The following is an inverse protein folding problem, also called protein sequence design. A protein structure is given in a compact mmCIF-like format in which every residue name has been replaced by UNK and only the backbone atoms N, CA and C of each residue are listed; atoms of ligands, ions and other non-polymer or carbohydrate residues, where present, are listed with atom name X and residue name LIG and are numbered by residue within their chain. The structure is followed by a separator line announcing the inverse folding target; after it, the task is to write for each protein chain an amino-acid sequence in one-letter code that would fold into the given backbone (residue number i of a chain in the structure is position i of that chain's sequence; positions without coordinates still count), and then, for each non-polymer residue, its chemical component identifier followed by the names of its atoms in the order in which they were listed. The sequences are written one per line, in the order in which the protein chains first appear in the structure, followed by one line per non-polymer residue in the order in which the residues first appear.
data_IF_694057087829
#
_entry.id   IF_694057087829
#
_cell.length_a   1.000
_cell.length_b   1.000
_cell.length_c   1.000
_cell.angle_alpha   90.00
_cell.angle_beta   90.00
_cell.angle_gamma   90.00
#
_symmetry.space_group_name_H-M   'P 1'
#
loop_
_entity.id
_entity.type
_entity.pdbx_description
1 polymer ?
#
# COMPACT_ATOMS: atom_id res chain seq x y z
N UNK A 1 -16.03 8.13 -9.65
CA UNK A 1 -16.79 7.12 -9.34
C UNK A 1 -17.22 6.91 -7.79
N UNK A 2 -18.22 6.61 -7.75
CA UNK A 2 -18.39 6.29 -5.93
C UNK A 2 -17.21 5.38 -5.53
N UNK A 3 -17.03 6.04 -4.34
CA UNK A 3 -15.85 5.51 -3.54
C UNK A 3 -16.92 3.64 -3.35
N UNK A 4 -15.48 3.11 -3.25
CA UNK A 4 -16.66 1.43 -2.51
C UNK A 4 -16.44 1.74 -0.84
N UNK A 5 -18.02 1.60 -0.45
CA UNK A 5 -18.46 2.14 0.77
C UNK A 5 -18.05 1.01 1.37
N UNK A 6 -17.13 -0.27 1.06
CA UNK A 6 -17.04 -0.93 2.47
C UNK A 6 -15.63 -0.58 3.03
N UNK A 7 -15.82 -1.40 4.88
CA UNK A 7 -14.76 -1.08 5.34
C UNK A 7 -13.73 -0.98 4.71
N UNK A 8 -12.87 -2.06 3.70
CA UNK A 8 -12.32 -2.09 3.35
C UNK A 8 -11.43 -0.87 2.02
N UNK A 9 -12.39 -0.48 1.43
CA UNK A 9 -12.60 0.68 0.70
C UNK A 9 -12.74 1.74 1.40
N UNK A 10 -12.56 2.02 2.55
CA UNK A 10 -12.71 3.30 3.66
C UNK A 10 -10.72 3.62 3.64
N UNK A 11 -10.42 2.17 4.88
CA UNK A 11 -9.34 2.43 4.57
C UNK A 11 -8.31 2.88 3.74
N UNK A 12 -8.43 2.18 2.30
CA UNK A 12 -7.90 2.42 1.08
C UNK A 12 -7.68 3.78 0.96
N UNK A 13 -8.93 4.38 0.89
CA UNK A 13 -9.39 5.46 0.42
C UNK A 13 -8.35 6.38 1.66
N UNK A 14 -8.94 6.88 2.97
CA UNK A 14 -7.64 7.19 3.77
C UNK A 14 -6.07 7.49 3.65
N UNK A 15 -5.63 5.97 2.88
CA UNK A 15 -4.29 6.00 2.61
C UNK A 15 -3.75 6.47 1.60
N UNK A 16 -4.69 6.62 0.34
CA UNK A 16 -4.25 7.46 -1.24
C UNK A 16 -4.43 8.93 -0.48
N UNK A 17 -5.69 9.02 0.19
CA UNK A 17 -5.87 11.00 0.31
C UNK A 17 -4.80 10.96 1.26
N UNK A 18 -3.58 10.48 2.06
CA UNK A 18 -2.40 10.74 2.38
C UNK A 18 -1.48 11.16 1.06
N UNK A 19 -1.60 10.33 0.38
CA UNK A 19 -0.20 10.13 0.02
C UNK A 19 -0.77 11.54 -1.15
N UNK A 20 -1.58 11.62 -1.36
CA UNK A 20 -2.10 12.89 -2.65
C UNK A 20 -1.78 14.00 -1.83
N UNK A 21 -1.89 13.90 -0.55
CA UNK A 21 -1.64 15.54 0.63
C UNK A 21 -0.01 15.56 0.16
N UNK A 22 0.58 14.41 0.19
CA UNK A 22 2.31 14.77 0.52
C UNK A 22 2.90 14.99 -0.42
N UNK A 23 2.24 14.72 -2.36
CA UNK A 23 2.84 15.06 -3.12
C UNK A 23 2.07 15.93 -3.91
N UNK A 24 0.92 15.80 -3.85
CA UNK A 24 0.08 16.95 -4.72
C UNK A 24 -0.42 16.87 -5.43
N UNK A 25 -1.62 17.02 -6.51
CA UNK A 25 -2.22 17.07 -7.77
C UNK A 25 -1.68 16.35 -9.16
N UNK A 26 -0.23 17.49 -9.19
CA UNK A 26 0.76 16.51 -10.47
C UNK A 26 1.32 15.81 -10.12
N UNK A 27 0.69 15.03 -9.55
CA UNK A 27 2.04 13.90 -9.38
C UNK A 27 1.03 12.15 -9.81
N UNK A 28 1.53 11.49 -10.33
CA UNK A 28 1.11 10.00 -10.96
C UNK A 28 1.71 8.84 -10.02
N UNK A 29 0.30 7.71 -10.10
CA UNK A 29 1.57 7.04 -9.73
C UNK A 29 1.49 5.78 -10.86
N UNK A 30 2.69 5.59 -10.51
CA UNK A 30 3.33 4.72 -11.24
C UNK A 30 3.65 3.33 -11.23
N UNK A 31 3.44 3.02 -10.33
CA UNK A 31 3.33 0.85 -9.91
C UNK A 31 2.53 1.14 -8.30
N UNK A 32 1.90 0.55 -8.21
CA UNK A 32 1.02 -0.21 -6.79
C UNK A 32 1.44 -1.76 -6.24
N UNK A 33 2.19 -2.34 -5.30
CA UNK A 33 2.24 -3.19 -4.85
C UNK A 33 1.30 -3.01 -3.33
N UNK A 34 0.32 -3.59 -3.38
CA UNK A 34 -1.18 -3.63 -1.74
C UNK A 34 -0.83 -4.96 -1.56
N UNK A 35 -0.25 -4.26 0.01
CA UNK A 35 0.00 -5.89 0.78
C UNK A 35 -1.19 -5.26 2.10
N UNK A 36 -1.97 -5.89 2.21
CA UNK A 36 -2.90 -6.06 3.18
C UNK A 36 -3.50 -7.55 3.68
N UNK A 37 -3.56 -7.14 5.26
CA UNK A 37 -4.58 -8.12 6.67
C UNK A 37 -5.72 -8.03 6.39
N UNK A 38 -6.28 -9.15 6.17
CA UNK A 38 -7.74 -9.23 6.04
C UNK A 38 -7.73 -10.01 7.18
N UNK A 39 -8.68 -9.23 8.03
CA UNK A 39 -9.50 -10.16 9.71
C UNK A 39 -10.45 -10.59 9.06
N UNK A 40 -11.05 -11.51 9.12
CA UNK A 40 -12.32 -11.89 9.38
C UNK A 40 -12.47 -13.23 10.22
N UNK A 41 -13.63 -13.90 10.01
CA UNK A 41 -14.36 -14.73 11.06
C UNK A 41 -13.43 -15.92 11.21
N UNK A 42 -13.15 -16.00 9.83
CA UNK A 42 -11.72 -17.68 9.64
C UNK A 42 -10.95 -17.38 10.18
N UNK A 43 -10.39 -16.13 10.59
CA UNK A 43 -8.92 -15.65 11.07
C UNK A 43 -8.70 -14.55 10.21
N UNK A 44 -7.02 -14.45 10.65
CA UNK A 44 -6.41 -13.21 9.50
C UNK A 44 -5.37 -13.94 8.57
N UNK A 45 -5.89 -13.09 7.15
CA UNK A 45 -4.71 -13.38 6.57
C UNK A 45 -3.78 -12.06 5.47
N UNK A 46 -2.93 -12.69 5.19
CA UNK A 46 -1.83 -11.11 3.93
C UNK A 46 -2.39 -11.87 3.00
N UNK A 47 -2.96 -10.61 1.91
CA UNK A 47 -2.99 -10.82 0.98
C UNK A 47 -2.19 -9.77 0.11
N UNK A 48 -1.73 -10.03 -0.95
CA UNK A 48 -0.57 -9.51 -1.74
C UNK A 48 -0.92 -9.30 -3.32
N UNK A 49 -1.64 -8.07 -3.72
CA UNK A 49 -1.79 -7.60 -5.29
C UNK A 49 -0.42 -6.27 -5.70
N UNK A 50 -0.41 -6.80 -7.07
CA UNK A 50 0.24 -5.45 -7.73
C UNK A 50 -0.40 -5.64 -8.66
N UNK A 51 -0.23 -4.41 -9.36
CA UNK A 51 -0.61 -3.51 -10.34
C UNK A 51 0.06 -3.87 -12.02
N UNK A 52 1.45 -4.27 -11.84
CA UNK A 52 2.49 -4.36 -12.72
C UNK A 52 2.74 -6.27 -12.68
N UNK A 53 2.38 -6.75 -12.90
CA UNK A 53 2.62 -8.29 -13.90
C UNK A 53 3.65 -8.79 -13.66
N UNK A 54 4.49 -7.78 -14.07
CA UNK A 54 6.13 -8.40 -13.94
C UNK A 54 6.92 -8.46 -12.61
N UNK A 55 7.57 -10.01 -12.32
CA UNK A 55 7.65 -10.06 -11.05
C UNK A 55 8.60 -9.21 -10.31
N UNK A 56 9.68 -9.05 -11.80
CA UNK A 56 10.72 -7.54 -10.79
C UNK A 56 10.04 -6.84 -10.43
N UNK A 57 9.04 -5.82 -11.12
CA UNK A 57 8.56 -4.68 -10.63
C UNK A 57 7.72 -4.72 -8.88
N UNK A 58 7.01 -5.82 -8.77
CA UNK A 58 6.64 -6.24 -7.62
C UNK A 58 7.61 -6.25 -6.96
N UNK A 59 8.49 -7.54 -6.43
CA UNK A 59 9.56 -7.80 -5.62
C UNK A 59 10.29 -6.73 -5.74
N UNK A 60 10.50 -5.53 -6.66
CA UNK A 60 11.81 -4.80 -6.26
C UNK A 60 10.79 -3.44 -5.43
N UNK A 61 9.40 -3.30 -5.45
CA UNK A 61 8.83 -2.40 -4.97
C UNK A 61 8.45 -3.11 -3.46
N UNK A 62 8.52 -4.44 -3.02
CA UNK A 62 8.41 -5.03 -1.88
C UNK A 62 9.91 -4.54 -0.91
N UNK A 63 10.86 -5.30 -2.14
CA UNK A 63 12.41 -5.07 -1.32
C UNK A 63 12.46 -3.44 -0.72
N UNK A 64 12.19 -2.91 -1.34
CA UNK A 64 12.36 -0.87 -1.39
C UNK A 64 11.31 -0.97 -0.45
N UNK A 65 10.02 -1.08 -0.37
CA UNK A 65 9.10 -0.75 1.31
C UNK A 65 9.76 -1.49 2.27
N UNK A 66 10.27 -2.76 2.27
CA UNK A 66 10.89 -3.19 3.50
C UNK A 66 11.94 -2.65 4.22
N UNK A 67 13.24 -2.10 2.90
CA UNK A 67 14.32 -1.18 3.70
C UNK A 67 13.37 0.09 3.82
N UNK A 68 12.83 0.89 3.12
CA UNK A 68 11.90 1.78 3.91
C UNK A 68 11.76 1.53 5.99
N UNK A 69 11.34 0.49 5.52
CA UNK A 69 10.60 0.21 7.30
C UNK A 69 11.38 0.34 8.10
N UNK A 70 12.34 -1.33 7.87
CA UNK A 70 13.73 -0.86 8.48
C UNK A 70 14.27 0.20 8.77
N UNK A 71 14.37 1.03 7.94
CA UNK A 71 15.43 2.28 8.40
C UNK A 71 13.99 3.00 8.99
N UNK A 72 13.03 3.14 8.81
CA UNK A 72 12.28 4.01 10.08
C UNK A 72 12.16 3.39 11.57
N UNK A 73 12.40 2.46 11.79
CA UNK A 73 12.83 1.71 12.75
C UNK A 73 13.97 1.87 13.53
N UNK A 74 14.95 2.21 12.74
CA UNK A 74 16.57 2.59 13.40
C UNK A 74 16.83 3.73 13.44
N UNK A 75 15.72 4.89 13.29
CA UNK A 75 15.51 6.16 13.86
C UNK A 75 15.19 6.58 15.09
N UNK A 76 14.80 6.21 16.50
CA UNK A 76 14.22 6.08 17.35
C UNK A 76 15.86 6.04 17.89
N UNK A 77 16.35 7.20 18.26
CA UNK A 77 17.68 7.32 18.94
C UNK A 77 17.74 8.83 19.31
#
# INVERSE_FOLDING_TARGET
MTLDQSKVGQVVAEQMEAIENDYGDDCEIGDVCTIVEVVGPHGSHVRVRSSDMRPHSGLGLIRMAEQAMLGNLGGAE
#
